data_IF_380329004438
#
_entry.id   IF_380329004438
#
_cell.length_a   1.000
_cell.length_b   1.000
_cell.length_c   1.000
_cell.angle_alpha   90.00
_cell.angle_beta   90.00
_cell.angle_gamma   90.00
#
_symmetry.space_group_name_H-M   'P 1'
#
loop_
_entity.id
_entity.type
_entity.pdbx_description
1 polymer ?
#
# COMPACT_ATOMS: atom_id res chain seq x y z
N UNK A 1 5.31 14.59 -29.57
CA UNK A 1 5.92 14.52 -28.14
C UNK A 1 4.93 14.71 -27.22
N UNK A 2 4.62 13.70 -26.77
CA UNK A 2 3.53 13.82 -25.21
C UNK A 2 4.78 13.29 -24.29
N UNK A 3 4.31 14.40 -23.11
CA UNK A 3 5.38 14.33 -21.94
C UNK A 3 4.12 13.59 -20.88
N UNK A 4 5.14 12.99 -20.08
CA UNK A 4 4.33 12.20 -19.11
C UNK A 4 5.21 12.18 -17.84
N UNK A 5 4.19 11.56 -16.33
CA UNK A 5 4.92 12.18 -15.22
C UNK A 5 5.99 10.77 -14.74
N UNK A 6 7.17 11.04 -14.11
CA UNK A 6 7.46 9.75 -13.77
C UNK A 6 7.27 10.23 -12.14
N UNK A 7 6.98 9.34 -11.21
CA UNK A 7 6.95 9.18 -9.57
C UNK A 7 7.54 8.05 -9.65
N UNK A 8 8.84 8.65 -8.21
CA UNK A 8 9.71 7.70 -8.20
C UNK A 8 10.35 7.46 -6.72
N UNK A 9 10.13 6.20 -6.04
CA UNK A 9 10.98 6.05 -4.83
C UNK A 9 11.97 5.25 -4.87
N UNK A 10 12.58 4.91 -3.87
CA UNK A 10 13.69 3.84 -3.48
C UNK A 10 13.46 2.87 -2.67
N UNK A 11 13.97 1.72 -3.64
CA UNK A 11 13.47 0.27 -3.09
C UNK A 11 14.66 -0.70 -2.89
N UNK A 12 15.28 -1.01 -1.14
CA UNK A 12 16.52 -1.26 -1.08
C UNK A 12 17.81 -0.42 -1.87
N UNK A 13 17.97 -1.11 -3.05
CA UNK A 13 19.27 -0.67 -3.63
C UNK A 13 18.97 0.03 -5.30
N UNK A 14 18.01 0.16 -5.29
CA UNK A 14 17.35 0.76 -6.49
C UNK A 14 16.70 1.87 -6.34
N UNK A 15 16.02 2.69 -7.31
CA UNK A 15 15.12 3.65 -7.62
C UNK A 15 13.95 2.76 -8.27
N UNK A 16 12.97 2.80 -7.95
CA UNK A 16 11.77 2.28 -8.84
C UNK A 16 11.40 3.70 -9.42
N UNK A 17 10.84 3.38 -10.78
CA UNK A 17 9.88 4.67 -11.36
C UNK A 17 8.84 3.88 -11.92
N UNK A 18 7.51 4.87 -11.67
CA UNK A 18 6.24 5.01 -12.16
C UNK A 18 5.75 6.23 -13.18
N UNK A 19 4.90 5.53 -14.23
CA UNK A 19 4.39 6.38 -15.34
C UNK A 19 2.73 6.36 -14.84
N UNK A 20 2.21 7.39 -13.77
CA UNK A 20 0.89 6.88 -13.46
C UNK A 20 -0.19 6.83 -14.54
N UNK A 21 0.08 8.18 -15.73
CA UNK A 21 -1.28 7.75 -16.57
C UNK A 21 -1.08 6.66 -17.33
N UNK A 22 -0.09 5.64 -17.45
CA UNK A 22 -0.30 4.72 -18.50
C UNK A 22 -0.07 3.24 -17.45
N UNK A 23 0.47 3.34 -16.09
CA UNK A 23 0.67 2.41 -15.42
C UNK A 23 1.62 1.44 -15.43
N UNK A 24 2.62 1.97 -16.44
CA UNK A 24 4.00 1.67 -16.52
C UNK A 24 4.98 1.67 -15.37
N UNK A 25 6.22 1.05 -15.18
CA UNK A 25 6.72 1.14 -14.26
C UNK A 25 8.20 0.46 -14.61
N UNK A 26 9.34 1.08 -13.64
CA UNK A 26 11.02 0.59 -14.32
C UNK A 26 11.95 0.81 -13.10
N UNK A 27 12.57 0.32 -13.53
CA UNK A 27 13.99 0.38 -12.16
C UNK A 27 15.31 0.97 -12.59
N UNK A 28 16.46 0.94 -11.84
CA UNK A 28 17.67 1.80 -12.31
C UNK A 28 18.36 2.16 -10.80
N UNK A 29 19.41 1.80 -10.73
CA UNK A 29 20.61 1.87 -9.77
C UNK A 29 20.88 3.63 -9.35
N UNK A 30 20.71 4.43 -10.28
CA UNK A 30 20.44 5.96 -10.50
C UNK A 30 18.94 6.24 -10.79
N UNK A 31 18.01 7.33 -10.25
CA UNK A 31 17.06 8.27 -10.53
C UNK A 31 17.06 8.61 -12.09
N UNK A 32 18.49 8.52 -13.46
CA UNK A 32 18.42 9.17 -14.65
C UNK A 32 17.79 7.70 -14.95
N UNK A 33 18.97 6.55 -14.55
CA UNK A 33 18.71 5.44 -15.41
C UNK A 33 17.38 4.51 -15.18
N UNK A 34 16.76 4.95 -13.84
CA UNK A 34 15.44 4.70 -14.03
C UNK A 34 13.98 5.21 -14.55
N UNK A 35 14.33 6.74 -14.91
CA UNK A 35 13.72 7.53 -15.30
C UNK A 35 14.10 7.36 -16.96
N UNK A 36 15.16 6.74 -17.53
CA UNK A 36 15.62 6.53 -19.46
C UNK A 36 14.68 5.29 -19.09
N UNK A 37 14.90 3.82 -18.71
CA UNK A 37 14.37 2.76 -18.71
C UNK A 37 12.74 3.03 -18.45
N UNK A 38 12.28 3.70 -17.43
CA UNK A 38 10.81 3.69 -17.62
C UNK A 38 10.31 4.61 -18.78
N UNK A 39 10.96 5.40 -19.70
CA UNK A 39 10.91 6.37 -20.70
C UNK A 39 10.79 5.05 -21.75
N UNK A 40 11.99 4.47 -22.39
CA UNK A 40 11.68 2.80 -23.10
C UNK A 40 10.69 1.95 -22.94
N UNK A 41 10.25 1.61 -21.86
CA UNK A 41 9.13 1.21 -21.32
C UNK A 41 7.56 1.71 -21.91
N UNK A 42 7.45 2.60 -21.26
CA UNK A 42 6.25 3.22 -21.84
C UNK A 42 6.44 3.31 -23.16
N UNK A 43 6.78 3.92 -23.77
CA UNK A 43 7.10 3.89 -25.10
C UNK A 43 6.67 2.26 -25.83
N UNK A 44 7.40 1.05 -25.62
CA UNK A 44 6.81 -0.10 -26.06
C UNK A 44 5.77 -0.22 -25.45
N UNK A 45 5.03 -0.14 -24.58
CA UNK A 45 3.91 -0.10 -24.10
C UNK A 45 2.44 0.65 -24.94
N UNK A 46 3.18 1.92 -25.77
CA UNK A 46 1.81 3.11 -26.44
C UNK A 46 2.15 2.46 -27.70
N UNK A 47 3.44 1.83 -27.93
CA UNK A 47 2.92 1.21 -29.47
C UNK A 47 2.18 -0.01 -29.41
N UNK A 48 2.13 -0.82 -28.26
CA UNK A 48 0.92 -2.11 -28.36
C UNK A 48 -0.28 -1.55 -27.95
N UNK A 49 -0.34 -0.57 -27.21
CA UNK A 49 -1.41 -0.37 -26.90
C UNK A 49 -1.80 1.36 -26.75
N UNK A 50 -2.37 2.03 -27.87
CA UNK A 50 -2.20 3.36 -28.16
C UNK A 50 -3.60 4.29 -27.19
N UNK A 51 -2.98 4.82 -26.24
CA UNK A 51 -3.71 5.50 -25.52
C UNK A 51 -5.09 7.04 -26.30
N UNK A 52 -6.05 6.64 -25.94
CA UNK A 52 -7.21 7.40 -26.55
C UNK A 52 -7.10 9.12 -26.16
N UNK A 53 -6.58 9.15 -24.53
CA UNK A 53 -6.61 10.57 -24.27
C UNK A 53 -5.90 10.52 -22.96
N UNK A 54 -5.14 11.07 -22.88
CA UNK A 54 -3.96 11.82 -22.20
C UNK A 54 -4.92 12.23 -20.77
N UNK A 55 -4.97 11.80 -19.60
CA UNK A 55 -5.38 13.02 -18.62
C UNK A 55 -3.84 13.89 -17.82
N UNK A 56 -3.49 15.21 -17.52
CA UNK A 56 -2.54 15.75 -17.14
C UNK A 56 -2.71 15.52 -15.22
N UNK A 57 -1.88 14.60 -14.56
CA UNK A 57 -2.30 14.32 -13.37
C UNK A 57 -1.86 15.85 -12.36
N UNK A 58 -2.34 16.05 -11.32
CA UNK A 58 -2.36 17.13 -10.83
C UNK A 58 -1.60 16.35 -9.49
N UNK A 59 -0.35 16.37 -8.75
CA UNK A 59 0.29 15.80 -8.09
C UNK A 59 -0.11 16.85 -6.80
N UNK A 60 -0.40 16.15 -5.60
CA UNK A 60 -0.33 17.01 -4.26
C UNK A 60 -0.05 15.80 -3.21
N UNK A 61 -0.20 16.54 -1.59
CA UNK A 61 0.48 15.59 -0.79
C UNK A 61 -0.67 16.24 0.25
N UNK A 62 -1.02 15.02 1.12
CA UNK A 62 -1.94 15.21 1.82
C UNK A 62 -1.19 14.19 3.34
N UNK A 63 -1.44 14.28 4.95
CA UNK A 63 -1.15 14.29 5.36
C UNK A 63 -2.30 13.09 5.95
N UNK A 64 -1.78 12.35 6.86
CA UNK A 64 -2.59 11.51 7.66
C UNK A 64 -1.68 10.50 8.98
N UNK A 65 -2.63 10.88 10.08
CA UNK A 65 -2.57 10.18 11.11
C UNK A 65 -2.69 8.96 10.81
N UNK A 66 -1.86 8.47 11.20
CA UNK A 66 -2.15 6.87 10.96
C UNK A 66 -2.85 6.36 13.05
N UNK A 67 -3.62 6.47 13.33
CA UNK A 67 -4.18 6.41 14.34
C UNK A 67 -3.75 4.84 15.04
N UNK A 68 -2.92 5.27 15.76
CA UNK A 68 -2.40 3.66 16.85
C UNK A 68 -4.15 3.57 17.64
N UNK A 69 -5.15 2.56 16.72
CA UNK A 69 -6.34 2.40 17.36
C UNK A 69 -5.65 0.95 19.10
N UNK A 70 -6.56 1.60 20.01
CA UNK A 70 -6.55 0.68 21.39
C UNK A 70 -6.74 -1.22 21.06
N UNK A 71 -6.54 -1.86 21.86
CA UNK A 71 -7.17 -3.39 21.48
C UNK A 71 -8.55 -3.28 21.67
N UNK A 72 -9.02 -2.66 22.38
CA UNK A 72 -10.89 -2.29 22.57
C UNK A 72 -11.75 -1.78 21.15
N UNK A 73 -10.43 -0.49 20.50
CA UNK A 73 -11.49 -0.40 19.64
C UNK A 73 -10.94 -1.42 18.37
N UNK A 74 -9.97 -2.05 17.88
CA UNK A 74 -10.02 -2.93 17.26
C UNK A 74 -10.72 -4.86 17.19
N UNK A 75 -11.32 -5.08 18.60
CA UNK A 75 -12.23 -6.29 18.80
C UNK A 75 -13.54 -5.75 18.79
N UNK A 76 -13.78 -4.54 18.95
CA UNK A 76 -14.88 -3.84 18.57
C UNK A 76 -15.60 -4.40 17.02
N UNK A 77 -13.93 -3.68 16.12
CA UNK A 77 -14.03 -3.38 14.62
C UNK A 77 -14.21 -5.05 14.24
N UNK A 78 -13.79 -6.13 14.99
CA UNK A 78 -13.56 -7.31 14.25
C UNK A 78 -15.16 -8.03 14.62
N UNK A 79 -15.69 -7.90 15.52
CA UNK A 79 -17.10 -7.56 16.35
C UNK A 79 -18.19 -7.65 14.97
N UNK A 80 -17.94 -6.41 14.75
CA UNK A 80 -18.53 -6.04 13.53
C UNK A 80 -18.56 -6.81 12.08
N UNK A 81 -17.13 -7.11 11.99
CA UNK A 81 -17.01 -8.16 10.73
C UNK A 81 -17.21 -9.79 11.00
N UNK A 82 -18.31 -9.97 12.11
CA UNK A 82 -18.33 -11.52 12.85
C UNK A 82 -17.66 -12.13 13.13
N UNK A 83 -16.70 -11.66 13.97
CA UNK A 83 -15.39 -12.20 14.92
C UNK A 83 -16.30 -12.57 16.20
N UNK A 84 -15.77 -13.02 17.20
CA UNK A 84 -16.63 -13.88 18.73
C UNK A 84 -15.15 -13.30 19.55
N UNK A 85 -15.15 -13.30 20.57
CA UNK A 85 -14.17 -13.72 21.35
C UNK A 85 -13.86 -14.99 22.02
N UNK A 86 -13.72 -15.86 21.82
CA UNK A 86 -13.52 -17.26 21.79
C UNK A 86 -13.13 -17.35 22.89
N UNK A 87 -11.68 -16.92 23.35
CA UNK A 87 -10.88 -16.90 24.90
C UNK A 87 -10.29 -15.34 24.91
N UNK A 88 -10.25 -15.41 26.40
CA UNK A 88 -8.73 -14.29 27.17
C UNK A 88 -8.04 -15.20 28.18
N UNK A 89 -6.45 -14.89 27.57
CA UNK A 89 -5.56 -14.74 28.93
C UNK A 89 -4.92 -13.67 29.13
N UNK A 90 -4.97 -13.12 30.11
CA UNK A 90 -4.28 -11.82 31.09
C UNK A 90 -4.71 -10.53 29.62
N UNK A 91 -3.98 -10.05 28.90
CA UNK A 91 -4.07 -8.66 27.69
C UNK A 91 -5.03 -9.65 27.09
N UNK A 92 -4.32 -10.84 26.26
CA UNK A 92 -4.42 -11.45 25.09
C UNK A 92 -6.09 -12.09 25.01
N UNK A 93 -6.46 -11.34 23.73
CA UNK A 93 -7.86 -12.13 23.17
C UNK A 93 -8.04 -12.76 22.15
N UNK A 94 -8.95 -13.65 22.26
CA UNK A 94 -8.92 -14.56 21.12
C UNK A 94 -9.74 -14.54 20.30
N UNK A 95 -9.59 -13.73 19.17
CA UNK A 95 -11.12 -13.69 17.97
C UNK A 95 -11.08 -14.85 16.97
N UNK A 96 -12.30 -15.05 16.67
CA UNK A 96 -12.70 -16.28 15.86
C UNK A 96 -13.65 -16.00 15.03
N UNK A 97 -13.99 -16.45 13.91
CA UNK A 97 -14.50 -16.59 12.96
C UNK A 97 -14.48 -17.94 11.79
N UNK A 98 -15.73 -18.54 12.11
CA UNK A 98 -15.73 -20.24 11.30
C UNK A 98 -14.15 -20.73 11.29
N UNK A 99 -14.15 -21.52 10.58
CA UNK A 99 -12.20 -21.25 10.04
C UNK A 99 -10.98 -20.39 10.19
N UNK A 100 -11.23 -19.33 10.71
CA UNK A 100 -10.70 -18.28 11.23
C UNK A 100 -10.44 -17.81 12.07
N UNK A 101 -8.79 -17.27 12.79
CA UNK A 101 -8.82 -17.13 14.10
C UNK A 101 -7.67 -15.45 13.93
N UNK A 102 -6.96 -15.29 15.03
CA UNK A 102 -6.36 -13.68 15.44
C UNK A 102 -6.40 -13.72 16.68
N UNK A 103 -4.92 -13.14 17.18
CA UNK A 103 -4.98 -12.99 18.79
C UNK A 103 -5.02 -11.36 18.83
N UNK A 104 -6.29 -10.44 19.31
CA UNK A 104 -5.87 -9.45 19.68
C UNK A 104 -5.23 -9.28 21.06
N UNK A 105 -4.12 -8.08 21.73
CA UNK A 105 -3.93 -7.71 22.72
C UNK A 105 -4.56 -6.67 23.34
N UNK A 106 -4.91 -6.68 24.64
CA UNK A 106 -6.07 -5.35 25.05
C UNK A 106 -5.20 -3.95 25.42
N UNK A 107 -4.41 -3.51 25.13
CA UNK A 107 -3.45 -2.59 24.91
C UNK A 107 -4.11 -1.28 24.80
N UNK A 108 -3.86 -0.07 25.50
CA UNK A 108 -4.16 1.42 25.04
C UNK A 108 -4.08 1.67 23.90
N UNK A 109 -2.75 1.41 22.90
CA UNK A 109 -2.17 1.77 21.70
C UNK A 109 -1.70 0.16 21.28
N UNK A 110 -2.11 -0.68 19.83
CA UNK A 110 -1.53 -1.63 19.13
C UNK A 110 -0.46 -0.83 18.11
N UNK A 111 0.21 -1.82 18.55
CA UNK A 111 1.71 -0.82 17.65
C UNK A 111 1.50 -1.55 16.28
N UNK A 112 1.92 -0.60 15.05
CA UNK A 112 2.09 -1.00 13.55
C UNK A 112 2.34 -2.15 13.56
N UNK A 113 1.75 -3.01 12.69
CA UNK A 113 2.63 -4.48 12.52
C UNK A 113 1.74 -5.77 13.51
N UNK A 114 0.92 -5.18 14.78
CA UNK A 114 0.23 -6.36 15.45
C UNK A 114 -0.77 -7.87 14.60
N UNK A 115 -1.26 -7.54 13.54
CA UNK A 115 -1.87 -8.10 12.70
C UNK A 115 -0.93 -8.65 11.44
N UNK A 116 -0.19 -9.36 12.07
CA UNK A 116 0.80 -10.12 10.98
C UNK A 116 0.11 -11.14 9.94
N UNK A 117 0.19 -11.29 8.65
CA UNK A 117 -0.38 -12.07 7.48
C UNK A 117 -0.59 -13.53 7.91
#
# INVERSE_FOLDING_TARGET
MNTFTAVIHKEENLYVAECPEVGTASQGETIEEAVNNLREATGLYLEEFPMKSAYRPIMTTFEVSAHRISGDKAIKAFKKLGFYEARQKGSHVVMRRKNKGCVIPRHKQLAVGTLRR
#
